data_IF_648006501928
#
_entry.id   IF_648006501928
#
_cell.length_a   1.000
_cell.length_b   1.000
_cell.length_c   1.000
_cell.angle_alpha   90.00
_cell.angle_beta   90.00
_cell.angle_gamma   90.00
#
_symmetry.space_group_name_H-M   'P 1'
#
loop_
_entity.id
_entity.type
_entity.pdbx_description
1 polymer ?
#
# COMPACT_ATOMS: atom_id res chain seq x y z
N UNK A 1 15.74 -14.21 -10.37
CA UNK A 1 15.49 -13.08 -10.76
C UNK A 1 15.03 -12.63 -9.60
N UNK A 2 15.53 -12.01 -8.78
CA UNK A 2 15.04 -10.73 -7.70
C UNK A 2 13.93 -10.05 -8.68
N UNK A 3 12.27 -10.18 -8.66
CA UNK A 3 11.36 -9.39 -8.94
C UNK A 3 11.58 -8.32 -7.72
N UNK A 4 12.18 -6.93 -8.49
CA UNK A 4 12.19 -5.67 -7.64
C UNK A 4 10.95 -5.31 -7.51
N UNK A 5 9.73 -6.41 -7.53
CA UNK A 5 8.18 -5.81 -7.44
C UNK A 5 7.95 -6.92 -5.56
N UNK A 6 7.58 -6.19 -5.21
CA UNK A 6 6.75 -6.86 -3.61
C UNK A 6 5.19 -6.88 -3.72
N UNK A 7 5.10 -7.85 -3.88
CA UNK A 7 3.40 -8.94 -4.08
C UNK A 7 3.32 -8.66 -2.83
N UNK A 8 1.71 -8.59 -2.93
CA UNK A 8 0.80 -8.29 -1.68
C UNK A 8 0.86 -9.68 -0.38
N UNK A 9 1.26 -11.04 -1.25
CA UNK A 9 1.33 -12.20 -0.32
C UNK A 9 2.62 -11.83 0.70
N UNK A 10 3.75 -11.44 -0.30
CA UNK A 10 5.21 -10.90 0.52
C UNK A 10 4.73 -10.46 1.62
N UNK A 11 4.09 -9.07 1.98
CA UNK A 11 3.67 -8.29 2.69
C UNK A 11 2.98 -9.06 4.17
N UNK A 12 1.66 -9.47 3.29
CA UNK A 12 1.07 -10.65 4.59
C UNK A 12 1.71 -11.47 5.09
N UNK A 13 3.15 -12.14 4.75
CA UNK A 13 3.73 -13.18 5.52
C UNK A 13 4.65 -12.26 6.73
N UNK A 14 4.69 -11.16 6.43
CA UNK A 14 6.08 -10.23 7.20
C UNK A 14 4.96 -9.35 8.19
N UNK A 15 3.55 -9.10 7.90
CA UNK A 15 2.33 -8.36 8.57
C UNK A 15 0.89 -9.05 8.85
N UNK A 16 0.08 -8.60 9.03
CA UNK A 16 -1.27 -9.10 9.69
C UNK A 16 -1.90 -8.16 9.12
N UNK A 17 -1.49 -6.93 9.15
CA UNK A 17 -2.34 -5.59 8.54
C UNK A 17 -1.52 -4.60 7.78
N UNK A 18 -2.13 -3.94 7.01
CA UNK A 18 -1.52 -3.06 6.11
C UNK A 18 -2.30 -1.69 6.59
N UNK A 19 -1.49 -0.75 7.17
CA UNK A 19 -2.11 1.12 6.84
C UNK A 19 -1.99 1.66 6.04
N UNK A 20 -2.81 2.61 5.62
CA UNK A 20 -3.28 2.95 4.39
C UNK A 20 -3.88 4.42 5.02
N UNK A 21 -3.20 5.30 4.52
CA UNK A 21 -3.20 6.49 4.60
C UNK A 21 -3.38 7.55 3.19
N UNK A 22 -4.14 9.00 2.89
CA UNK A 22 -4.22 9.53 2.05
C UNK A 22 -3.03 10.74 2.44
N UNK A 23 -2.08 11.38 1.62
CA UNK A 23 -1.32 12.28 1.62
C UNK A 23 -1.74 13.71 2.09
N UNK A 24 -2.85 13.84 1.43
CA UNK A 24 -3.83 14.76 1.89
C UNK A 24 -4.89 15.17 2.36
N UNK A 25 -5.51 14.64 2.39
CA UNK A 25 -6.73 13.94 2.91
C UNK A 25 -7.03 13.52 4.54
N UNK A 26 -7.27 13.44 5.76
CA UNK A 26 -7.35 12.97 6.75
C UNK A 26 -7.97 11.14 6.85
N UNK A 27 -8.15 11.11 5.62
CA UNK A 27 -8.77 9.38 5.39
C UNK A 27 -7.57 8.38 5.48
N UNK A 28 -7.48 7.52 6.55
CA UNK A 28 -6.72 6.86 6.81
C UNK A 28 -7.80 5.43 7.27
N UNK A 29 -6.88 4.41 6.75
CA UNK A 29 -7.46 2.95 6.89
C UNK A 29 -6.40 1.82 7.30
N UNK A 30 -7.30 0.90 7.63
CA UNK A 30 -6.56 -0.10 8.03
C UNK A 30 -7.18 -1.38 7.88
N UNK A 31 -6.38 -2.51 6.82
CA UNK A 31 -6.87 -3.46 6.05
C UNK A 31 -5.99 -5.00 6.80
N UNK A 32 -7.25 -6.20 6.67
CA UNK A 32 -6.22 -7.28 7.56
C UNK A 32 -5.73 -7.85 5.65
N UNK A 33 -4.66 -8.09 6.01
CA UNK A 33 -4.02 -8.41 4.90
C UNK A 33 -4.17 -10.31 4.32
N UNK A 34 -4.76 -10.61 5.28
CA UNK A 34 -5.15 -11.86 5.10
C UNK A 34 -6.69 -11.83 3.85
N UNK A 35 -6.83 -10.65 4.60
CA UNK A 35 -8.24 -10.58 3.30
C UNK A 35 -7.99 -9.73 2.02
N UNK A 36 -7.05 -9.11 2.31
CA UNK A 36 -6.78 -8.49 0.95
C UNK A 36 -6.15 -9.30 0.05
N UNK A 37 -5.00 -10.15 0.48
CA UNK A 37 -5.01 -11.55 -0.25
C UNK A 37 -5.60 -12.21 -0.79
N UNK A 38 -6.88 -12.16 -0.53
CA UNK A 38 -7.98 -13.66 -0.71
C UNK A 38 -8.74 -13.02 -1.65
N UNK A 39 -9.01 -11.48 -1.52
CA UNK A 39 -10.16 -10.94 -2.17
C UNK A 39 -9.29 -10.22 -4.20
N UNK A 40 -7.38 -10.09 -3.79
CA UNK A 40 -7.21 -9.40 -5.25
C UNK A 40 -5.98 -10.58 -5.25
N UNK A 41 -5.64 -11.73 -4.66
CA UNK A 41 -4.47 -12.27 -4.94
C UNK A 41 -3.20 -12.21 -4.50
N UNK A 42 -2.32 -13.36 -4.05
CA UNK A 42 -1.29 -13.07 -3.48
C UNK A 42 0.05 -12.59 -4.31
N UNK A 43 -0.04 -12.76 -5.46
CA UNK A 43 0.85 -11.80 -6.24
C UNK A 43 0.46 -10.65 -6.81
N UNK A 44 -0.56 -10.26 -6.70
CA UNK A 44 -0.93 -9.09 -6.54
C UNK A 44 -0.01 -7.93 -6.51
N UNK A 45 0.44 -6.85 -7.47
CA UNK A 45 1.62 -5.98 -7.08
C UNK A 45 1.13 -4.73 -6.06
N UNK A 46 2.34 -4.66 -5.05
CA UNK A 46 1.64 -3.38 -3.88
C UNK A 46 1.95 -2.25 -4.82
N UNK A 47 2.80 -2.21 -5.77
CA UNK A 47 2.07 -1.27 -6.57
C UNK A 47 0.99 -0.10 -7.10
N UNK A 48 0.43 -1.36 -7.45
CA UNK A 48 -1.23 -1.20 -7.86
C UNK A 48 -2.12 -1.21 -6.95
N UNK A 49 -1.74 -1.91 -5.72
CA UNK A 49 -2.85 -2.13 -4.66
C UNK A 49 -3.15 -0.29 -4.15
N UNK A 50 -2.47 0.53 -4.32
CA UNK A 50 -2.66 1.82 -3.70
C UNK A 50 -3.81 2.75 -4.70
N UNK A 51 -4.08 1.98 -5.78
CA UNK A 51 -4.70 2.56 -6.71
C UNK A 51 -6.41 1.90 -6.41
N UNK A 52 -6.18 0.25 -6.38
CA UNK A 52 -7.41 -0.08 -5.98
C UNK A 52 -7.82 0.21 -4.98
N UNK A 53 -7.08 -0.07 -3.63
CA UNK A 53 -7.70 0.63 -2.40
C UNK A 53 -7.87 2.15 -2.02
N UNK A 54 -8.01 3.09 -3.17
CA UNK A 54 -8.03 4.55 -3.01
C UNK A 54 -9.52 4.68 -3.57
N UNK A 55 -10.18 4.81 -2.75
CA UNK A 55 -11.24 5.26 -2.75
C UNK A 55 -11.43 6.92 -2.51
N UNK A 56 -10.74 7.69 -2.74
CA UNK A 56 -10.50 8.85 -2.39
C UNK A 56 -11.12 9.90 -3.69
N UNK A 57 -12.13 10.62 -3.90
CA UNK A 57 -12.55 11.71 -4.92
C UNK A 57 -11.76 12.34 -5.06
N UNK A 58 -10.57 13.03 -4.71
CA UNK A 58 -9.74 13.72 -4.89
C UNK A 58 -8.52 13.21 -6.14
N UNK A 59 -8.80 11.78 -6.29
CA UNK A 59 -7.33 11.01 -6.71
C UNK A 59 -7.95 11.33 -8.58
N UNK A 60 -8.83 11.61 -8.90
CA UNK A 60 -9.65 11.89 -10.48
C UNK A 60 -9.67 13.48 -10.49
N UNK A 61 -9.28 14.24 -9.73
CA UNK A 61 -8.75 15.26 -10.04
C UNK A 61 -7.90 15.75 -11.12
N UNK A 62 -7.94 16.27 -12.36
CA UNK A 62 -7.36 16.63 -13.42
C UNK A 62 -5.93 17.35 -13.08
N UNK A 63 -6.08 18.33 -11.92
CA UNK A 63 -4.88 18.42 -11.41
C UNK A 63 -4.11 18.25 -10.41
N UNK A 64 -2.80 17.67 -10.88
CA UNK A 64 -1.61 17.17 -10.37
C UNK A 64 -1.13 17.72 -9.14
N UNK A 65 -1.68 18.80 -8.71
CA UNK A 65 -1.43 19.55 -7.39
C UNK A 65 -2.62 19.59 -6.48
N UNK A 66 -3.80 18.82 -6.92
CA UNK A 66 -4.81 18.37 -6.26
C UNK A 66 -4.86 17.25 -6.28
N UNK A 67 -4.86 16.34 -6.74
CA UNK A 67 -4.58 15.19 -6.76
C UNK A 67 -4.26 14.32 -5.44
N UNK A 68 -4.90 13.79 -4.87
CA UNK A 68 -4.87 12.41 -3.58
C UNK A 68 -3.97 11.47 -4.35
N UNK A 69 -2.83 11.35 -3.79
CA UNK A 69 -2.21 9.92 -3.59
C UNK A 69 -2.16 9.32 -1.93
N UNK A 70 -2.44 8.00 -2.56
CA UNK A 70 -1.95 6.68 -1.45
C UNK A 70 -0.76 6.31 -1.09
N UNK A 71 -0.55 6.15 0.27
CA UNK A 71 0.73 6.11 0.59
C UNK A 71 0.65 4.70 1.88
N UNK A 72 1.40 3.89 2.13
CA UNK A 72 1.33 3.19 3.10
C UNK A 72 2.75 3.06 4.27
N UNK A 73 1.63 3.86 5.37
CA UNK A 73 2.71 4.28 6.53
C UNK A 73 3.08 3.04 7.09
N UNK A 74 4.55 3.16 7.26
CA UNK A 74 5.21 1.87 7.83
C UNK A 74 5.92 1.26 6.91
N UNK A 75 5.53 0.86 5.35
CA UNK A 75 5.91 -0.23 4.43
C UNK A 75 7.01 -0.53 4.15
N UNK A 76 8.03 0.91 4.44
CA UNK A 76 9.67 0.88 4.57
C UNK A 76 10.19 -0.36 5.13
N UNK A 77 9.59 -0.91 6.03
CA UNK A 77 10.12 -1.81 7.36
C UNK A 77 9.24 -3.27 6.96
N UNK A 78 8.28 -3.13 6.33
CA UNK A 78 7.87 -4.15 5.86
C UNK A 78 8.23 -4.56 3.90
N UNK A 79 9.03 -3.79 3.97
CA UNK A 79 9.45 -3.73 1.86
C UNK A 79 11.30 -4.05 1.63
N UNK A 80 12.01 -3.71 3.03
CA UNK A 80 13.43 -3.82 2.70
C UNK A 80 13.66 -4.29 4.02
N UNK A 81 12.98 -4.56 5.41
CA UNK A 81 13.17 -5.25 6.93
C UNK A 81 14.18 -4.41 7.42
N UNK A 82 14.34 -4.06 9.06
CA UNK A 82 14.89 -2.76 9.25
C UNK A 82 16.26 -2.72 8.65
N UNK A 83 16.65 -2.35 7.97
CA UNK A 83 18.08 -1.70 7.40
C UNK A 83 18.51 -0.44 8.25
N UNK A 84 18.60 -1.19 9.89
CA UNK A 84 18.92 -0.17 10.84
C UNK A 84 19.98 1.16 10.25
N UNK A 85 18.95 2.34 9.84
CA UNK A 85 19.44 3.64 9.99
C UNK A 85 20.85 4.10 10.88
N UNK A 86 21.88 3.50 10.84
CA UNK A 86 22.54 3.94 11.98
C UNK A 86 22.68 5.54 12.04
#
# INVERSE_FOLDING_TARGET
MTNGSIDLGDVAARASHLDVACSRCERRGRYQLARLVHALGADFAMTDLGAELANCPHREDAAHNKRCDVYFPGSQRLMYGDEEAS
#
